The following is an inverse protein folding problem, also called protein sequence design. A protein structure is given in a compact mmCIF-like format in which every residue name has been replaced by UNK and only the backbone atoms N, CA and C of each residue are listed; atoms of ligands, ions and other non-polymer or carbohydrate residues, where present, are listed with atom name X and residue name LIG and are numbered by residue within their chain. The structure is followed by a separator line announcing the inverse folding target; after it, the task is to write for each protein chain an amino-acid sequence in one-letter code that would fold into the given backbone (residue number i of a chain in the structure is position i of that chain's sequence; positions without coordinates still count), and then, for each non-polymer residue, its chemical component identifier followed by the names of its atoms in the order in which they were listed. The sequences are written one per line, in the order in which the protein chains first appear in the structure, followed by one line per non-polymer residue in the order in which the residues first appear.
data_IF_103965491668
#
_entry.id   IF_103965491668
#
_cell.length_a   1.000
_cell.length_b   1.000
_cell.length_c   1.000
_cell.angle_alpha   90.00
_cell.angle_beta   90.00
_cell.angle_gamma   90.00
#
_symmetry.space_group_name_H-M   'P 1'
#
loop_
_entity.id
_entity.type
_entity.pdbx_description
1 polymer ?
#
# COMPACT_ATOMS: atom_id res chain seq x y z
N UNK A 1 15.98 25.63 9.78
CA UNK A 1 16.90 24.24 9.12
C UNK A 1 16.66 22.74 9.26
N UNK A 2 15.23 22.16 8.72
CA UNK A 2 15.06 20.99 8.63
C UNK A 2 16.29 20.02 8.69
N UNK A 3 17.31 19.23 9.97
CA UNK A 3 17.87 18.76 10.15
C UNK A 3 18.48 17.45 9.23
N UNK A 4 17.09 16.81 8.86
CA UNK A 4 16.91 15.48 8.87
C UNK A 4 15.92 15.24 7.60
N UNK A 5 16.20 14.15 6.75
CA UNK A 5 14.36 13.92 5.94
C UNK A 5 14.59 12.42 6.46
N UNK A 6 13.81 11.94 6.42
CA UNK A 6 13.30 10.63 6.63
C UNK A 6 12.84 10.28 4.63
N UNK A 7 13.64 8.89 4.14
CA UNK A 7 12.89 8.18 2.82
C UNK A 7 12.70 7.19 2.85
N UNK A 8 11.33 7.08 2.03
CA UNK A 8 10.53 5.69 1.85
C UNK A 8 10.19 5.49 0.27
N UNK A 9 10.59 4.15 0.32
CA UNK A 9 9.64 3.80 -0.93
C UNK A 9 8.18 2.91 -0.83
N UNK A 10 7.72 3.45 -2.37
CA UNK A 10 6.15 3.09 -2.27
C UNK A 10 6.25 1.71 -3.18
N UNK A 11 5.95 0.56 -3.40
CA UNK A 11 5.62 -0.42 -4.53
C UNK A 11 4.58 -1.45 -4.21
N UNK A 12 4.15 -2.02 -5.11
CA UNK A 12 2.91 -2.80 -4.96
C UNK A 12 3.94 -4.54 -5.81
N UNK A 13 3.46 -5.47 -4.80
CA UNK A 13 3.82 -6.79 -5.79
C UNK A 13 2.33 -6.87 -5.70
N UNK A 14 2.50 -7.47 -7.20
CA UNK A 14 0.79 -7.65 -7.88
C UNK A 14 0.90 -9.80 -8.20
N UNK A 15 2.13 -10.20 -7.56
CA UNK A 15 2.30 -11.71 -7.91
C UNK A 15 1.92 -12.35 -5.84
N UNK A 16 1.46 -11.22 -5.05
CA UNK A 16 1.49 -11.92 -3.91
C UNK A 16 0.04 -12.27 -3.95
N UNK A 17 -0.54 -12.87 -4.33
CA UNK A 17 -2.64 -13.01 -4.93
C UNK A 17 -2.62 -14.15 -3.60
N UNK A 18 -3.79 -14.07 -3.02
CA UNK A 18 -4.10 -14.95 -2.01
C UNK A 18 -5.84 -15.62 -3.09
N UNK A 19 -5.61 -16.79 -3.44
CA UNK A 19 -6.99 -17.32 -3.63
C UNK A 19 -7.77 -17.55 -3.07
N UNK A 20 -9.17 -17.49 -3.16
CA UNK A 20 -10.44 -18.36 -2.08
C UNK A 20 -10.39 -18.97 -1.42
N UNK A 21 -10.04 -19.41 -0.26
CA UNK A 21 -10.52 -20.33 0.52
C UNK A 21 -11.64 -21.18 0.59
N UNK A 22 -11.29 -22.62 0.66
CA UNK A 22 -12.90 -23.18 0.49
C UNK A 22 -13.74 -23.27 1.78
N UNK A 23 -12.97 -22.95 2.73
CA UNK A 23 -13.56 -23.10 4.28
C UNK A 23 -12.81 -21.78 4.71
N UNK A 24 -13.18 -20.47 5.05
CA UNK A 24 -12.88 -19.04 5.14
C UNK A 24 -12.52 -18.81 6.62
N UNK A 25 -12.98 -19.88 7.68
CA UNK A 25 -13.23 -19.97 9.33
C UNK A 25 -12.08 -20.21 9.71
N UNK A 26 -11.76 -21.54 8.52
CA UNK A 26 -10.68 -22.30 9.74
C UNK A 26 -9.03 -21.65 9.46
N UNK A 27 -8.94 -20.16 8.62
CA UNK A 27 -8.10 -19.43 8.10
C UNK A 27 -7.36 -18.60 9.40
N UNK A 28 -6.37 -19.20 10.56
CA UNK A 28 -6.13 -18.61 11.85
C UNK A 28 -4.70 -17.55 11.34
N UNK A 29 -4.56 -16.41 12.01
CA UNK A 29 -3.68 -15.73 11.45
C UNK A 29 -2.56 -15.70 12.80
N UNK A 30 -1.13 -15.81 12.20
CA UNK A 30 0.04 -16.31 13.10
C UNK A 30 0.08 -14.91 14.20
N UNK A 31 0.12 -13.61 13.74
CA UNK A 31 -0.16 -12.65 14.55
C UNK A 31 -0.60 -11.54 13.76
N UNK A 32 -2.26 -10.83 14.64
CA UNK A 32 -2.73 -9.88 13.55
C UNK A 32 -2.17 -8.41 14.28
N UNK A 33 -1.45 -7.85 13.78
CA UNK A 33 -0.80 -6.42 13.86
C UNK A 33 0.48 -6.36 14.51
N UNK A 34 1.06 -7.47 14.38
CA UNK A 34 2.05 -7.48 15.08
C UNK A 34 3.58 -7.18 14.69
N UNK A 35 3.28 -7.04 13.20
CA UNK A 35 4.35 -7.13 12.33
C UNK A 35 4.33 -6.53 11.36
N UNK A 36 4.68 -6.34 9.66
CA UNK A 36 4.67 -5.78 9.03
C UNK A 36 3.26 -5.43 8.59
N UNK A 37 2.31 -6.32 8.78
CA UNK A 37 0.55 -6.23 8.19
C UNK A 37 -0.07 -5.72 9.61
N UNK A 38 -0.55 -4.46 9.35
CA UNK A 38 -1.43 -4.21 9.67
C UNK A 38 -2.93 -5.02 10.44
N UNK A 39 -3.60 -4.52 11.60
CA UNK A 39 -4.81 -5.29 12.29
C UNK A 39 -5.31 -4.72 10.94
N UNK A 40 -6.17 -6.05 10.91
CA UNK A 40 -7.62 -6.14 9.37
C UNK A 40 -8.20 -5.00 9.96
N UNK A 41 -9.04 -4.69 10.93
CA UNK A 41 -10.06 -4.41 10.90
C UNK A 41 -9.87 -2.75 10.79
N UNK A 42 -8.75 -2.23 11.23
CA UNK A 42 -8.34 -0.88 10.99
C UNK A 42 -8.20 -0.41 9.51
N UNK A 43 -7.37 -1.46 8.92
CA UNK A 43 -7.10 -1.26 7.70
C UNK A 43 -8.66 -1.48 6.86
N UNK A 44 -9.52 -2.45 7.09
CA UNK A 44 -10.67 -2.26 6.08
C UNK A 44 -12.02 -1.40 6.40
N UNK A 45 -11.72 -0.46 7.70
CA UNK A 45 -11.99 0.61 8.51
C UNK A 45 -11.84 1.97 7.23
N UNK A 46 -10.67 1.53 6.98
CA UNK A 46 -9.71 3.03 6.15
C UNK A 46 -10.36 2.62 4.95
N UNK A 47 -10.09 1.73 4.30
CA UNK A 47 -10.30 1.71 2.83
C UNK A 47 -12.03 1.61 2.74
N UNK A 48 -12.78 1.63 3.64
CA UNK A 48 -14.15 1.57 3.49
C UNK A 48 -14.92 3.08 3.45
N UNK A 49 -14.07 4.14 4.50
CA UNK A 49 -14.65 4.90 4.30
C UNK A 49 -13.54 6.22 3.58
N UNK A 50 -12.21 5.74 2.84
CA UNK A 50 -11.93 6.14 1.75
C UNK A 50 -12.31 6.13 1.05
N UNK A 51 -12.48 7.59 -0.08
CA UNK A 51 -12.94 7.84 -1.44
C UNK A 51 -11.57 7.42 -2.39
N UNK A 52 -11.77 6.39 -3.33
CA UNK A 52 -11.59 6.29 -4.01
C UNK A 52 -11.22 7.48 -5.54
N UNK A 53 -10.19 8.15 -5.66
CA UNK A 53 -9.79 9.47 -6.57
C UNK A 53 -9.46 8.23 -7.59
N UNK A 54 -9.78 8.57 -8.89
CA UNK A 54 -9.31 7.82 -10.61
C UNK A 54 -8.30 9.20 -11.17
N UNK A 55 -7.10 8.90 -11.01
CA UNK A 55 -5.89 9.57 -11.38
C UNK A 55 -5.52 9.57 -12.62
N UNK A 56 -5.97 10.15 -13.90
CA UNK A 56 -5.41 10.18 -14.89
C UNK A 56 -3.78 10.30 -15.24
N UNK A 57 -3.11 9.31 -15.64
CA UNK A 57 -1.64 9.94 -15.92
C UNK A 57 -1.10 10.69 -17.22
N UNK A 58 -0.40 12.03 -16.39
CA UNK A 58 -0.53 12.80 -17.82
C UNK A 58 1.05 12.40 -18.02
N UNK A 59 1.72 11.35 -16.83
CA UNK A 59 3.24 11.26 -17.82
C UNK A 59 3.39 9.19 -18.61
N UNK A 60 2.24 8.63 -18.79
CA UNK A 60 2.41 7.80 -19.30
C UNK A 60 0.91 7.01 -20.05
N UNK A 61 0.95 6.50 -21.49
CA UNK A 61 -0.15 5.65 -21.79
C UNK A 61 -0.15 4.34 -21.97
N UNK A 62 1.10 3.73 -21.39
CA UNK A 62 1.42 2.38 -21.47
C UNK A 62 1.75 1.27 -20.27
N UNK A 63 0.81 1.42 -19.27
CA UNK A 63 0.67 1.02 -18.03
C UNK A 63 -0.51 0.81 -17.70
N UNK A 64 -1.93 0.88 -18.54
CA UNK A 64 -3.07 0.91 -18.18
C UNK A 64 -3.36 -0.72 -18.46
N UNK A 65 -2.96 -1.07 -19.03
CA UNK A 65 -3.08 -2.65 -20.51
C UNK A 65 -3.07 -3.87 -18.92
N UNK A 66 -1.74 -3.88 -18.46
CA UNK A 66 -1.53 -4.40 -17.15
C UNK A 66 -1.91 -4.57 -16.00
N UNK A 67 -2.42 -3.49 -15.51
CA UNK A 67 -3.34 -3.17 -14.45
C UNK A 67 -4.89 -3.73 -14.60
N UNK A 68 -5.07 -3.29 -16.02
CA UNK A 68 -6.52 -3.99 -16.07
C UNK A 68 -6.92 -5.47 -16.36
N UNK A 69 -5.63 -6.29 -16.74
CA UNK A 69 -5.63 -7.66 -16.37
C UNK A 69 -5.02 -8.29 -15.36
N UNK A 70 -4.91 -7.78 -14.49
CA UNK A 70 -4.47 -8.00 -13.07
C UNK A 70 -6.00 -7.70 -12.32
N UNK A 71 -6.53 -7.29 -12.20
CA UNK A 71 -7.66 -6.55 -11.54
C UNK A 71 -8.97 -8.03 -11.99
N UNK A 72 -8.63 -8.83 -12.84
CA UNK A 72 -10.08 -10.03 -13.41
C UNK A 72 -9.77 -11.12 -12.65
N UNK A 73 -8.73 -11.97 -12.28
CA UNK A 73 -9.09 -13.14 -11.69
C UNK A 73 -10.17 -13.12 -10.35
N UNK A 74 -11.05 -13.82 -10.76
CA UNK A 74 -12.31 -13.94 -10.28
C UNK A 74 -12.17 -14.82 -8.98
N UNK A 75 -10.85 -15.61 -9.38
CA UNK A 75 -10.35 -16.64 -8.13
C UNK A 75 -9.73 -16.20 -7.06
N UNK A 76 -9.32 -15.13 -6.91
CA UNK A 76 -8.19 -14.20 -5.90
C UNK A 76 -9.43 -13.27 -5.42
N UNK A 77 -9.08 -13.38 -4.05
CA UNK A 77 -9.88 -12.63 -3.15
C UNK A 77 -8.58 -11.31 -2.96
N UNK A 78 -7.14 -11.54 -2.79
CA UNK A 78 -6.24 -10.51 -3.12
C UNK A 78 -5.79 -10.67 -4.24
N UNK A 79 -5.23 -9.67 -4.94
CA UNK A 79 -4.70 -9.83 -6.06
C UNK A 79 -2.57 -9.45 -5.99
N UNK A 80 -2.69 -8.72 -4.42
CA UNK A 80 -1.24 -8.50 -4.16
C UNK A 80 -1.49 -8.07 -3.16
N UNK A 81 -0.26 -6.90 -3.12
CA UNK A 81 0.05 -6.26 -1.49
C UNK A 81 0.83 -5.13 -2.26
N UNK A 82 0.65 -3.91 -0.95
CA UNK A 82 1.37 -2.65 -1.34
C UNK A 82 2.15 -2.59 0.20
N UNK A 83 3.20 -1.92 -0.26
CA UNK A 83 4.07 -2.20 1.23
C UNK A 83 4.94 -0.32 0.93
N UNK A 84 5.01 0.32 2.28
CA UNK A 84 6.18 1.19 2.48
C UNK A 84 7.25 0.40 3.14
N UNK A 85 8.46 0.70 2.62
CA UNK A 85 9.79 0.50 2.92
C UNK A 85 10.71 1.99 3.24
N UNK A 86 11.83 1.33 3.95
CA UNK A 86 12.77 2.79 4.27
C UNK A 86 13.58 2.27 3.17
N UNK A 87 14.03 3.41 1.97
CA UNK A 87 14.52 4.03 1.25
C UNK A 87 15.99 3.63 1.24
N UNK A 88 16.50 3.57 2.27
CA UNK A 88 18.15 3.56 2.70
C UNK A 88 18.63 1.98 2.98
N UNK A 89 17.41 1.26 3.57
CA UNK A 89 18.20 -0.33 4.06
C UNK A 89 16.98 -1.21 3.90
N UNK A 90 16.11 -0.57 2.61
CA UNK A 90 15.04 -1.62 2.64
C UNK A 90 13.84 -2.49 3.06
N UNK A 91 13.90 -2.12 4.70
CA UNK A 91 13.20 -2.32 5.27
C UNK A 91 11.83 -2.00 5.55
N UNK A 92 11.12 -3.01 5.83
CA UNK A 92 9.09 -2.90 5.49
C UNK A 92 9.46 -1.55 6.95
N UNK A 93 8.38 -0.97 6.59
CA UNK A 93 7.67 -0.41 7.98
C UNK A 93 6.95 -0.87 8.76
N UNK A 94 6.91 -1.09 9.84
CA UNK A 94 5.63 -1.73 10.46
C UNK A 94 3.96 -1.10 9.98
N UNK A 95 3.58 -2.38 10.23
CA UNK A 95 2.20 -2.35 9.96
C UNK A 95 1.70 -1.57 8.08
N UNK A 96 3.03 -1.27 7.60
CA UNK A 96 2.77 -0.65 6.08
C UNK A 96 2.52 -1.25 4.73
N UNK A 97 2.51 -2.66 5.59
CA UNK A 97 2.54 -3.90 4.26
C UNK A 97 0.78 -4.02 4.20
N UNK A 98 -0.14 -3.83 3.05
CA UNK A 98 -1.58 -3.96 3.02
C UNK A 98 -1.63 -5.04 1.42
N UNK A 99 -2.53 -5.25 1.78
CA UNK A 99 -3.81 -6.10 1.17
C UNK A 99 -4.29 -5.62 -0.27
N UNK A 100 -4.44 -5.74 -1.54
CA UNK A 100 -4.90 -5.60 -2.79
C UNK A 100 -6.29 -6.16 -3.24
N UNK A 101 -7.39 -5.70 -2.97
CA UNK A 101 -8.42 -6.44 -3.25
C UNK A 101 -8.94 -6.36 -4.85
N UNK A 102 -8.98 -4.83 -5.32
CA UNK A 102 -8.58 -4.60 -6.66
C UNK A 102 -7.69 -3.66 -7.50
N UNK A 103 -6.77 -4.39 -7.22
CA UNK A 103 -5.24 -3.60 -7.71
C UNK A 103 -4.54 -2.74 -6.85
N UNK A 104 -3.67 -2.42 -7.16
CA UNK A 104 -3.17 -0.74 -6.62
C UNK A 104 -4.20 0.44 -6.43
N UNK A 105 -4.49 0.90 -5.52
CA UNK A 105 -5.16 2.41 -5.73
C UNK A 105 -4.75 3.28 -4.72
N UNK A 106 -4.90 4.66 -4.91
CA UNK A 106 -3.86 5.43 -3.77
C UNK A 106 -3.93 5.41 -2.45
N UNK A 107 -5.86 4.76 -2.13
CA UNK A 107 -6.05 4.92 -0.96
C UNK A 107 -5.29 3.55 -0.10
N UNK A 108 -4.93 2.93 -0.67
CA UNK A 108 -4.32 1.83 -0.25
C UNK A 108 -2.64 2.21 0.31
N UNK A 109 -2.20 2.76 -0.83
CA UNK A 109 -0.70 3.73 -0.82
C UNK A 109 -0.96 4.55 0.80
N UNK A 110 -2.27 5.40 0.26
CA UNK A 110 -2.33 6.37 1.65
C UNK A 110 -2.36 5.79 2.90
N UNK A 111 -2.96 4.54 3.10
CA UNK A 111 -2.99 4.15 4.80
C UNK A 111 -1.45 3.33 5.00
N UNK A 112 -1.30 2.76 3.56
CA UNK A 112 0.53 1.93 4.06
C UNK A 112 1.44 3.46 4.69
N UNK A 113 1.49 4.38 3.82
CA UNK A 113 2.12 5.47 3.95
C UNK A 113 1.96 5.95 5.24
N UNK A 114 0.41 6.55 6.08
CA UNK A 114 0.07 6.86 7.10
C UNK A 114 0.52 6.23 7.88
N UNK A 115 0.59 4.82 7.90
CA UNK A 115 1.22 3.48 9.21
C UNK A 115 2.53 3.87 9.23
N UNK A 116 3.03 3.35 8.20
CA UNK A 116 4.82 3.85 8.19
C UNK A 116 5.28 5.11 8.52
N UNK A 117 4.36 6.22 8.57
CA UNK A 117 4.54 7.64 9.91
C UNK A 117 4.68 7.71 10.96
N UNK A 118 3.33 6.85 11.15
CA UNK A 118 3.23 6.65 13.12
C UNK A 118 4.52 5.94 12.82
N UNK A 119 4.09 4.62 12.59
CA UNK A 119 5.16 3.13 13.24
C UNK A 119 6.86 3.82 13.15
N UNK A 120 7.17 4.54 12.40
CA UNK A 120 8.72 4.89 12.10
C UNK A 120 8.86 6.08 13.30
N UNK A 121 7.93 7.11 13.91
CA UNK A 121 8.13 7.77 14.87
C UNK A 121 8.71 9.09 13.62
N UNK A 122 8.04 9.25 12.74
CA UNK A 122 8.62 10.77 12.28
C UNK A 122 7.73 11.50 12.78
N UNK A 123 8.86 12.22 13.14
CA UNK A 123 8.28 14.00 13.72
C UNK A 123 7.76 14.94 12.67
N UNK A 124 6.68 15.61 13.22
CA UNK A 124 5.79 16.36 12.34
C UNK A 124 6.98 17.67 11.78
N UNK A 125 7.99 17.54 12.06
CA UNK A 125 9.02 18.69 11.36
C UNK A 125 9.91 18.21 10.48
N UNK A 126 10.12 17.08 10.52
CA UNK A 126 10.89 16.04 9.98
C UNK A 126 10.36 16.30 8.24
N UNK A 127 11.26 16.42 7.43
CA UNK A 127 11.07 16.18 6.14
C UNK A 127 10.98 14.88 5.31
N UNK A 128 9.88 14.50 4.88
CA UNK A 128 10.00 13.28 4.09
C UNK A 128 9.93 13.53 2.62
N UNK A 129 10.61 12.57 2.18
CA UNK A 129 10.73 11.89 0.81
C UNK A 129 9.82 10.33 0.62
N UNK A 130 9.51 10.77 -0.27
CA UNK A 130 8.57 9.15 -0.82
C UNK A 130 9.14 9.08 -2.38
N UNK A 131 9.30 8.21 -2.51
CA UNK A 131 9.87 7.31 -3.74
C UNK A 131 9.12 6.66 -4.76
N UNK A 132 8.22 6.64 -6.00
CA UNK A 132 7.23 6.02 -5.90
C UNK A 132 6.96 6.21 -7.23
N UNK A 133 6.72 5.04 -8.20
CA UNK A 133 6.65 4.76 -9.83
C UNK A 133 5.70 5.59 -10.23
N UNK A 134 4.56 5.49 -9.71
CA UNK A 134 3.56 6.71 -10.28
C UNK A 134 3.36 7.67 -9.12
N UNK A 135 4.61 8.20 -8.91
CA UNK A 135 4.61 9.31 -7.83
C UNK A 135 4.06 10.45 -8.79
N UNK A 136 4.21 10.77 -9.98
CA UNK A 136 3.62 11.83 -10.96
C UNK A 136 1.98 11.78 -11.07
N UNK A 137 1.61 10.62 -10.62
CA UNK A 137 0.20 10.56 -10.42
C UNK A 137 -0.13 10.53 -8.98
N UNK A 138 0.22 10.33 -8.00
CA UNK A 138 0.03 10.33 -6.58
C UNK A 138 0.17 12.08 -6.33
N UNK A 139 0.91 12.54 -6.29
CA UNK A 139 1.38 13.95 -5.94
C UNK A 139 0.45 14.82 -6.64
N UNK A 140 -0.66 14.60 -7.75
CA UNK A 140 -0.99 15.74 -7.60
C UNK A 140 -2.66 15.35 -6.74
N UNK A 141 -3.12 14.43 -6.25
CA UNK A 141 -4.17 14.15 -5.75
C UNK A 141 -3.67 14.04 -3.99
N UNK A 142 -2.96 13.98 -4.02
CA UNK A 142 -2.38 13.84 -2.25
C UNK A 142 -2.81 14.36 -0.81
#
# INVERSE_FOLDING_TARGET
RRVYTRSFVADGNFKADHVHKQNAAADVWLSEGGGMVPKRAQYQDFINKAVARITKAPCQNLFRVIQTAMMLSRACNINGVVCIACARHGCYAPNSLVDLTRGEQHKNVDFAFLAALRTTNVDELQSVLLLYDIGCQYSINF
#
